data_IF_495916842387
#
_entry.id   IF_495916842387
#
_cell.length_a   1.000
_cell.length_b   1.000
_cell.length_c   1.000
_cell.angle_alpha   90.00
_cell.angle_beta   90.00
_cell.angle_gamma   90.00
#
_symmetry.space_group_name_H-M   'P 1'
#
loop_
_entity.id
_entity.type
_entity.pdbx_description
1 polymer ?
#
# COMPACT_ATOMS: atom_id res chain seq x y z
N UNK A 1 -1.83 20.92 10.97
CA UNK A 1 -1.85 19.24 10.71
C UNK A 1 -0.37 18.32 11.30
N UNK A 2 -0.77 17.17 12.19
CA UNK A 2 0.27 16.85 11.53
C UNK A 2 0.56 15.39 11.02
N UNK A 3 1.55 14.47 10.15
CA UNK A 3 1.70 13.53 9.70
C UNK A 3 2.35 12.66 10.04
N UNK A 4 2.10 11.11 10.58
CA UNK A 4 3.13 10.18 10.66
C UNK A 4 2.66 9.13 9.55
N UNK A 5 4.27 8.76 9.10
CA UNK A 5 4.32 7.95 8.01
C UNK A 5 4.66 6.64 8.33
N UNK A 6 3.99 5.62 7.85
CA UNK A 6 4.61 4.16 8.39
C UNK A 6 4.73 3.38 7.19
N UNK A 7 6.19 3.15 7.11
CA UNK A 7 6.54 1.99 5.86
C UNK A 7 5.64 0.75 6.35
N UNK A 8 5.60 -0.09 5.14
CA UNK A 8 5.22 -1.37 5.43
C UNK A 8 6.07 -2.48 6.45
N UNK A 9 5.97 -3.16 6.95
CA UNK A 9 6.41 -4.09 7.42
C UNK A 9 7.46 -4.99 6.18
N UNK A 10 8.62 -5.88 6.69
CA UNK A 10 9.00 -6.64 5.50
C UNK A 10 8.15 -7.30 4.93
N UNK A 11 8.36 -7.76 3.42
CA UNK A 11 7.55 -8.56 2.45
C UNK A 11 8.36 -9.21 1.82
N UNK A 12 7.80 -10.25 1.35
CA UNK A 12 8.48 -11.58 0.65
C UNK A 12 9.18 -11.16 -0.43
N UNK A 13 9.15 -9.75 -1.00
CA UNK A 13 10.06 -9.30 -2.14
C UNK A 13 10.76 -8.91 -1.50
N UNK A 14 10.38 -7.91 -0.35
CA UNK A 14 12.31 -7.20 0.60
C UNK A 14 13.01 -8.85 1.15
N UNK A 15 12.44 -9.81 1.62
CA UNK A 15 12.87 -11.08 1.80
C UNK A 15 14.06 -11.68 0.79
N UNK A 16 13.61 -11.82 -0.46
CA UNK A 16 13.57 -12.22 -2.02
C UNK A 16 14.61 -10.98 -2.42
N UNK A 17 14.76 -10.57 -1.90
CA UNK A 17 15.94 -9.25 -3.09
C UNK A 17 17.51 -9.83 -2.25
N UNK A 18 17.62 -10.37 -1.01
CA UNK A 18 18.92 -10.80 -0.83
C UNK A 18 19.46 -12.37 -1.60
N UNK A 19 18.36 -12.69 -2.27
CA UNK A 19 18.84 -14.10 -2.91
C UNK A 19 19.35 -14.23 -4.08
N UNK A 20 20.64 -14.83 -4.10
CA UNK A 20 20.94 -14.89 -5.43
C UNK A 20 20.43 -15.30 -6.72
N UNK A 21 18.93 -15.56 -6.20
CA UNK A 21 18.38 -16.28 -7.07
C UNK A 21 16.63 -15.60 -7.22
N UNK A 22 16.28 -14.46 -7.39
CA UNK A 22 15.19 -13.54 -6.82
C UNK A 22 13.66 -14.60 -7.48
N UNK A 23 12.87 -14.69 -6.61
CA UNK A 23 11.42 -14.89 -6.85
C UNK A 23 11.00 -13.51 -7.65
N UNK A 24 9.90 -14.12 -8.42
CA UNK A 24 8.90 -12.72 -8.94
C UNK A 24 8.05 -12.63 -8.34
N UNK A 25 7.75 -11.78 -7.37
CA UNK A 25 6.74 -11.32 -6.70
C UNK A 25 5.61 -10.45 -7.76
N UNK A 26 4.32 -11.10 -7.31
CA UNK A 26 3.49 -9.53 -7.32
C UNK A 26 2.81 -9.56 -6.44
N UNK A 27 2.06 -8.21 -5.98
CA UNK A 27 2.08 -7.80 -5.11
C UNK A 27 2.14 -8.40 -3.45
N UNK A 28 3.30 -8.56 -3.20
CA UNK A 28 3.76 -9.44 -2.45
C UNK A 28 3.48 -9.05 -0.71
N UNK A 29 2.87 -10.20 0.02
CA UNK A 29 2.86 -10.19 1.51
C UNK A 29 3.71 -9.86 1.98
N UNK A 30 3.54 -9.98 3.37
CA UNK A 30 4.40 -9.41 4.61
C UNK A 30 4.92 -11.01 5.10
N UNK A 31 6.33 -10.81 5.65
CA UNK A 31 6.70 -12.21 6.25
C UNK A 31 6.52 -12.40 7.40
N UNK A 32 6.86 -13.47 8.59
CA UNK A 32 6.38 -14.12 9.58
C UNK A 32 7.00 -13.01 10.21
N UNK A 33 8.41 -12.36 10.24
CA UNK A 33 9.44 -11.34 10.59
C UNK A 33 8.28 -9.94 10.05
N UNK A 34 7.82 -9.58 9.06
CA UNK A 34 6.97 -8.37 9.00
C UNK A 34 6.14 -8.73 10.30
N UNK A 35 5.06 -9.19 10.03
CA UNK A 35 4.07 -9.52 10.99
C UNK A 35 4.78 -9.38 12.69
N UNK A 36 6.14 -9.61 13.02
CA UNK A 36 6.30 -9.42 14.65
C UNK A 36 6.77 -8.00 14.60
N UNK A 37 7.51 -7.53 13.35
CA UNK A 37 8.16 -5.84 13.15
C UNK A 37 6.56 -5.15 13.64
N UNK A 38 5.41 -5.17 12.80
CA UNK A 38 4.15 -5.03 13.08
C UNK A 38 3.52 -4.58 14.34
N UNK A 39 3.73 -5.74 14.80
CA UNK A 39 2.78 -6.06 16.43
C UNK A 39 4.20 -5.23 17.35
N UNK A 40 4.92 -5.27 17.22
CA UNK A 40 5.98 -4.23 18.09
C UNK A 40 5.48 -2.63 17.61
N UNK A 41 5.51 -2.82 16.62
CA UNK A 41 5.03 -1.42 16.34
C UNK A 41 3.43 -0.70 16.86
N UNK A 42 2.84 -1.51 16.60
CA UNK A 42 1.54 -1.52 17.25
C UNK A 42 1.20 -1.30 18.84
N UNK A 43 2.74 -2.10 19.58
CA UNK A 43 2.43 -1.63 21.36
C UNK A 43 3.38 -0.25 21.74
N UNK A 44 4.17 0.41 20.46
CA UNK A 44 4.67 1.38 20.62
C UNK A 44 3.67 2.65 20.41
N UNK A 45 2.80 2.26 19.45
CA UNK A 45 1.87 3.63 19.34
C UNK A 45 0.67 3.43 19.52
N UNK A 46 0.16 2.05 20.47
CA UNK A 46 -1.40 2.26 20.63
C UNK A 46 -2.04 2.95 21.32
N UNK A 47 -1.50 3.98 22.37
CA UNK A 47 -1.99 5.05 23.24
C UNK A 47 -1.94 6.28 22.01
N UNK A 48 -1.14 6.40 20.79
CA UNK A 48 -1.63 7.46 19.85
C UNK A 48 -2.94 7.40 18.97
N UNK A 49 -3.86 8.60 19.24
CA UNK A 49 -4.87 8.96 18.64
C UNK A 49 -4.47 9.61 17.16
N UNK A 50 -5.06 8.82 16.41
CA UNK A 50 -4.66 9.54 15.01
C UNK A 50 -6.72 10.12 14.48
N UNK A 51 -6.56 11.16 13.70
CA UNK A 51 -7.94 11.28 13.42
C UNK A 51 -8.44 10.89 12.18
N UNK A 52 -7.46 10.62 11.42
CA UNK A 52 -7.53 9.92 9.98
C UNK A 52 -6.29 8.79 9.86
N UNK A 53 -6.84 7.82 8.83
CA UNK A 53 -5.90 6.82 8.68
C UNK A 53 -6.27 6.38 7.06
N UNK A 54 -5.03 6.36 6.21
CA UNK A 54 -4.36 6.57 5.10
C UNK A 54 -3.81 5.00 4.80
N UNK A 55 -4.33 4.46 3.63
CA UNK A 55 -3.41 3.14 3.41
C UNK A 55 -3.31 3.16 1.82
N UNK A 56 -1.89 3.00 1.37
CA UNK A 56 -1.98 2.51 0.05
C UNK A 56 -2.83 1.08 -0.34
N UNK A 57 -3.30 0.68 -1.18
CA UNK A 57 -3.51 -0.76 -1.92
C UNK A 57 -2.93 -1.91 -1.94
N UNK A 58 -1.97 -1.59 -2.14
CA UNK A 58 -1.04 -2.87 -1.93
C UNK A 58 -0.63 -3.93 -0.94
N UNK A 59 -0.81 -5.57 -0.69
CA UNK A 59 -1.25 -6.43 -0.03
C UNK A 59 -0.23 -5.84 1.25
N UNK A 60 1.19 -5.72 1.16
CA UNK A 60 1.97 -5.73 2.36
C UNK A 60 1.65 -4.39 3.04
N UNK A 61 0.79 -3.57 2.38
CA UNK A 61 0.46 -2.32 3.29
C UNK A 61 -0.63 -2.47 4.12
N UNK A 62 -1.52 -2.91 3.23
CA UNK A 62 -3.03 -3.58 4.36
C UNK A 62 -3.10 -3.97 5.05
N UNK A 63 -1.82 -5.85 5.08
CA UNK A 63 -1.53 -6.57 6.06
C UNK A 63 -0.64 -6.00 6.79
N UNK A 64 0.09 -5.07 6.94
CA UNK A 64 0.89 -3.81 8.08
C UNK A 64 -0.07 -2.99 9.27
N UNK A 65 -1.04 -2.45 8.25
CA UNK A 65 -2.06 -1.74 8.83
C UNK A 65 -2.96 -2.16 9.80
N UNK A 66 -3.61 -3.92 8.82
CA UNK A 66 -4.74 -4.16 9.96
C UNK A 66 -3.83 -4.98 11.00
N UNK A 67 -2.31 -5.09 11.73
CA UNK A 67 -1.96 -5.81 12.43
C UNK A 67 -1.59 -4.36 13.66
N UNK A 68 -1.49 -3.19 12.79
CA UNK A 68 -0.72 -1.86 13.76
C UNK A 68 -1.98 -1.34 14.12
N UNK A 69 -3.25 -1.45 13.54
CA UNK A 69 -4.38 -0.70 13.74
C UNK A 69 -5.65 -1.59 13.64
N UNK A 70 -5.47 -2.94 14.59
CA UNK A 70 -6.49 -4.00 14.50
C UNK A 70 -8.03 -3.57 14.26
N UNK A 71 -8.59 -2.60 14.64
CA UNK A 71 -9.86 -1.96 14.95
C UNK A 71 -10.23 -0.67 14.60
N UNK A 72 -9.22 -0.41 13.48
CA UNK A 72 -9.85 0.46 12.41
C UNK A 72 -9.88 0.14 10.95
N UNK A 73 -10.51 1.36 10.53
CA UNK A 73 -10.57 1.07 8.78
C UNK A 73 -9.79 2.01 8.16
N UNK A 74 -9.01 1.94 7.04
CA UNK A 74 -8.56 3.31 6.44
C UNK A 74 -9.30 3.59 5.68
N UNK A 75 -8.62 4.95 5.14
CA UNK A 75 -9.25 5.11 3.74
C UNK A 75 -8.15 4.75 2.69
N UNK A 76 -8.40 4.12 1.42
CA UNK A 76 -7.62 3.46 0.71
C UNK A 76 -7.21 4.50 -0.64
N UNK A 77 -6.17 4.79 -0.64
CA UNK A 77 -5.69 5.86 -1.60
C UNK A 77 -4.76 5.26 -2.32
N UNK A 78 -4.79 5.01 -3.95
CA UNK A 78 -3.79 4.65 -4.72
C UNK A 78 -2.75 5.68 -4.76
N UNK A 79 -2.79 6.92 -4.32
CA UNK A 79 -1.87 7.71 -4.54
C UNK A 79 -0.53 7.33 -3.70
N UNK A 80 -0.96 6.81 -3.05
CA UNK A 80 0.07 6.07 -1.48
C UNK A 80 1.23 4.60 -1.73
N UNK A 81 0.38 4.50 -3.21
CA UNK A 81 1.22 3.16 -3.56
C UNK A 81 2.84 3.14 -3.89
N UNK A 82 3.49 2.28 -3.30
CA UNK A 82 4.87 2.48 -4.10
C UNK A 82 5.29 2.88 -5.25
N UNK A 83 6.60 3.44 -6.03
CA UNK A 83 6.89 3.54 -7.05
C UNK A 83 6.80 2.52 -8.05
N UNK A 84 6.16 2.68 -8.97
CA UNK A 84 5.96 1.11 -9.49
C UNK A 84 7.06 0.92 -10.90
N UNK A 85 7.95 -0.23 -9.90
CA UNK A 85 9.43 -0.15 -10.89
C UNK A 85 9.12 -1.94 -10.87
N UNK A 86 8.82 -3.09 -9.78
CA UNK A 86 9.81 -4.24 -9.70
C UNK A 86 7.97 -4.66 -10.04
N UNK A 87 8.23 -6.12 -10.00
CA UNK A 87 6.79 -7.15 -10.05
C UNK A 87 6.07 -6.84 -8.85
N UNK A 88 6.48 -6.61 -7.64
CA UNK A 88 5.78 -6.46 -6.54
C UNK A 88 5.15 -5.31 -5.96
N UNK A 89 5.49 -4.36 -7.37
CA UNK A 89 4.74 -2.74 -7.06
C UNK A 89 3.33 -3.09 -7.87
N UNK A 90 2.85 -4.11 -8.77
CA UNK A 90 2.03 -4.24 -9.44
C UNK A 90 0.91 -4.59 -8.53
N UNK A 91 -0.62 -4.20 -7.92
CA UNK A 91 -1.09 -4.39 -7.49
C UNK A 91 -2.34 -5.22 -7.82
N UNK A 92 -3.02 -5.50 -6.86
CA UNK A 92 -4.18 -6.96 -7.45
C UNK A 92 -5.76 -6.06 -7.56
N UNK A 93 -6.69 -6.04 -8.47
CA UNK A 93 -7.79 -5.53 -8.51
C UNK A 93 -9.05 -6.07 -7.51
N UNK A 94 -10.03 -4.47 -7.33
CA UNK A 94 -9.98 -4.01 -6.28
C UNK A 94 -11.12 -5.40 -5.59
N UNK A 95 -12.08 -6.46 -6.73
CA UNK A 95 -12.30 -7.73 -6.25
C UNK A 95 -11.90 -8.36 -5.50
N UNK A 96 -10.49 -8.68 -5.77
CA UNK A 96 -9.57 -9.40 -5.34
C UNK A 96 -9.12 -8.97 -3.58
N UNK A 97 -8.69 -7.75 -3.79
CA UNK A 97 -8.42 -7.51 -2.19
C UNK A 97 -9.66 -7.17 -1.20
N UNK A 98 -10.82 -6.75 -1.73
CA UNK A 98 -12.02 -7.09 -1.11
C UNK A 98 -12.63 -8.38 -0.35
N UNK A 99 -12.00 -9.32 -0.95
CA UNK A 99 -12.17 -10.92 -0.39
C UNK A 99 -11.01 -10.95 0.86
N UNK A 100 -10.34 -10.97 0.45
CA UNK A 100 -9.18 -10.63 1.55
C UNK A 100 -9.27 -9.72 2.99
N UNK A 101 -9.80 -8.39 2.33
CA UNK A 101 -9.97 -7.49 3.61
C UNK A 101 -11.26 -7.17 3.15
N UNK A 102 -12.23 -7.55 3.58
CA UNK A 102 -13.50 -7.59 3.42
C UNK A 102 -14.46 -6.29 4.00
N UNK A 103 -13.60 -5.51 5.20
CA UNK A 103 -14.39 -4.54 6.09
C UNK A 103 -13.77 -3.53 5.57
N UNK A 104 -12.79 -3.78 4.52
CA UNK A 104 -11.88 -2.24 3.59
C UNK A 104 -12.73 -1.62 2.68
N UNK A 105 -13.16 -0.51 2.57
CA UNK A 105 -13.57 -0.02 1.34
C UNK A 105 -12.81 0.10 -0.35
N UNK A 106 -12.81 -0.41 -1.12
CA UNK A 106 -11.76 -0.58 -2.29
C UNK A 106 -13.39 0.16 -3.61
N UNK A 107 -14.12 0.61 -3.07
CA UNK A 107 -15.37 1.31 -3.87
C UNK A 107 -14.85 2.42 -5.13
N UNK A 108 -13.87 3.06 -4.45
CA UNK A 108 -12.63 4.45 -5.53
C UNK A 108 -11.94 3.76 -5.96
N UNK A 109 -11.46 2.30 -5.99
CA UNK A 109 -10.19 1.51 -6.78
C UNK A 109 -10.60 1.38 -8.50
N UNK A 110 -9.75 2.39 -9.17
CA UNK A 110 -10.10 1.30 -10.28
C UNK A 110 -9.19 -0.14 -10.43
N UNK A 111 -9.62 -0.78 -11.61
CA UNK A 111 -9.38 -2.08 -12.01
C UNK A 111 -7.59 -2.15 -11.58
N UNK A 112 -7.04 -1.47 -12.63
CA UNK A 112 -5.42 -1.19 -12.62
C UNK A 112 -4.94 0.26 -11.94
N UNK A 113 -5.34 0.49 -10.62
CA UNK A 113 -4.99 1.29 -9.61
C UNK A 113 -3.51 1.75 -9.78
N UNK A 114 -2.78 1.09 -10.10
CA UNK A 114 -0.91 0.95 -9.55
C UNK A 114 -0.48 1.60 -10.83
N UNK A 115 -1.68 1.64 -12.24
CA UNK A 115 -1.07 2.33 -13.51
C UNK A 115 -1.69 4.11 -12.83
N UNK A 116 -0.33 4.78 -13.40
CA UNK A 116 -1.05 6.45 -13.86
C UNK A 116 -2.00 6.71 -14.54
N UNK A 117 -1.85 6.29 -15.72
CA UNK A 117 -2.72 6.37 -17.33
C UNK A 117 -3.38 5.05 -17.45
N UNK A 118 -4.36 4.82 -17.53
CA UNK A 118 -5.45 4.16 -17.51
C UNK A 118 -6.31 4.28 -19.18
N UNK A 119 -5.78 3.99 -20.07
CA UNK A 119 -6.22 3.47 -21.07
C UNK A 119 -7.23 2.34 -20.41
N UNK A 120 -8.67 1.94 -20.40
CA UNK A 120 -9.27 1.02 -20.22
C UNK A 120 -8.92 -0.64 -20.38
N UNK A 121 -7.77 -0.49 -21.48
CA UNK A 121 -7.68 -1.72 -22.43
C UNK A 121 -5.87 -1.98 -21.75
N UNK A 122 -5.21 -0.98 -21.27
CA UNK A 122 -3.81 -1.59 -20.91
C UNK A 122 -3.40 -2.63 -19.68
N UNK A 123 -3.42 -4.08 -20.26
CA UNK A 123 -2.79 -4.77 -19.70
C UNK A 123 -1.22 -4.62 -19.34
N UNK A 124 -0.62 -3.50 -19.54
CA UNK A 124 0.31 -2.94 -19.81
C UNK A 124 1.23 -1.97 -18.37
N UNK A 125 2.17 -2.68 -17.81
CA UNK A 125 2.80 -2.24 -17.02
C UNK A 125 3.89 -0.97 -17.12
N UNK A 126 3.24 0.28 -16.92
CA UNK A 126 4.10 1.43 -17.62
C UNK A 126 5.03 1.63 -16.07
N UNK A 127 6.16 1.59 -15.83
CA UNK A 127 7.16 2.27 -15.09
C UNK A 127 6.94 3.63 -14.85
N UNK A 128 6.30 3.79 -13.75
CA UNK A 128 6.75 5.39 -13.30
C UNK A 128 7.83 6.18 -12.64
N UNK A 129 7.99 7.09 -13.13
CA UNK A 129 9.40 8.47 -13.55
C UNK A 129 9.02 9.16 -11.94
N UNK A 130 10.30 9.86 -12.11
CA UNK A 130 10.33 10.19 -10.66
C UNK A 130 8.98 11.83 -10.46
N UNK A 131 8.84 12.31 -12.02
CA UNK A 131 7.69 12.89 -11.89
C UNK A 131 6.28 12.85 -11.60
N UNK A 132 6.15 11.75 -12.05
CA UNK A 132 4.95 10.66 -11.82
C UNK A 132 4.76 10.81 -10.36
N UNK A 133 5.78 10.79 -9.51
CA UNK A 133 5.69 10.54 -8.15
C UNK A 133 5.28 11.57 -7.42
N UNK A 134 6.14 12.76 -8.06
CA UNK A 134 5.93 13.76 -7.35
C UNK A 134 4.60 14.18 -7.51
N UNK A 135 4.24 14.43 -8.73
CA UNK A 135 2.86 14.80 -9.12
C UNK A 135 1.23 14.17 -8.30
N UNK A 136 2.05 12.80 -8.55
CA UNK A 136 0.84 12.34 -7.12
C UNK A 136 0.58 12.17 -5.88
N UNK A 137 1.82 12.29 -5.36
CA UNK A 137 1.92 12.94 -4.07
C UNK A 137 1.64 14.03 -3.64
N UNK A 138 1.82 15.31 -4.78
CA UNK A 138 1.15 16.48 -4.33
C UNK A 138 -0.41 16.32 -4.40
N UNK A 139 -1.14 15.83 -5.36
CA UNK A 139 -2.23 15.76 -5.14
C UNK A 139 -3.01 14.68 -3.50
N UNK A 140 -1.90 13.66 -3.21
CA UNK A 140 -2.63 13.47 -2.36
C UNK A 140 -2.40 14.29 -0.95
N UNK A 141 -1.49 15.17 -1.00
CA UNK A 141 -1.70 16.44 -0.04
C UNK A 141 -2.54 17.62 -0.01
N UNK A 142 -2.55 17.50 -1.43
CA UNK A 142 -3.99 19.08 -1.41
C UNK A 142 -5.12 18.06 -0.83
N UNK A 143 -5.24 16.89 -1.64
CA UNK A 143 -6.71 16.04 -0.84
C UNK A 143 -7.04 16.24 0.49
N UNK A 144 -5.93 15.78 1.54
CA UNK A 144 -5.73 15.77 3.07
C UNK A 144 -6.10 17.01 3.68
N UNK A 145 -5.78 18.13 2.89
CA UNK A 145 -6.03 19.71 3.50
C UNK A 145 -7.74 19.64 3.14
N UNK A 146 -8.33 19.45 2.17
CA UNK A 146 -9.25 19.38 1.83
C UNK A 146 -10.62 18.57 3.25
N UNK A 147 -9.87 17.74 3.82
CA UNK A 147 -10.76 16.90 4.64
C UNK A 147 -10.72 17.33 5.96
#
# INVERSE_FOLDING_TARGET
MKLHLIRHAESEANAASDLDNPTYYYDAKITSKGKEQAKKLHDKIKHINFDKYFCSPLTRTLETFSIIFPNKKPIIDPLLREHLYHSCDVGRQPKILKKEFADYNFNNLKDFWWNNNISINEKIIKKENHNDIKIRLINFLKNIKTL
#
